data_IF_463212647012
#
_entry.id   IF_463212647012
#
_cell.length_a   1.000
_cell.length_b   1.000
_cell.length_c   1.000
_cell.angle_alpha   90.00
_cell.angle_beta   90.00
_cell.angle_gamma   90.00
#
_symmetry.space_group_name_H-M   'P 1'
#
loop_
_entity.id
_entity.type
_entity.pdbx_description
1 polymer ?
#
# COMPACT_ATOMS: atom_id res chain seq x y z
N UNK A 1 7.91 -0.56 33.39
CA UNK A 1 8.65 1.23 32.10
C UNK A 1 9.88 0.10 31.78
N UNK A 2 11.17 0.19 31.97
CA UNK A 2 12.29 -0.59 31.54
C UNK A 2 12.35 -2.17 31.14
N UNK A 3 11.35 -2.91 31.66
CA UNK A 3 10.88 -4.41 31.43
C UNK A 3 10.17 -4.85 30.69
N UNK A 4 9.18 -3.23 30.13
CA UNK A 4 8.18 -3.52 29.23
C UNK A 4 8.62 -3.17 28.30
N UNK A 5 9.45 -1.87 27.97
CA UNK A 5 10.35 -1.49 26.90
C UNK A 5 10.99 -2.77 26.25
N UNK A 6 11.87 -3.70 26.80
CA UNK A 6 12.75 -4.63 26.71
C UNK A 6 11.48 -5.75 25.89
N UNK A 7 10.26 -5.71 26.48
CA UNK A 7 9.93 -6.74 26.10
C UNK A 7 9.12 -6.55 24.91
N UNK A 8 8.76 -5.38 24.72
CA UNK A 8 8.51 -4.99 23.29
C UNK A 8 9.34 -4.82 22.42
N UNK A 9 10.90 -4.65 22.94
CA UNK A 9 11.39 -4.68 21.59
C UNK A 9 11.72 -5.98 21.19
N UNK A 10 12.44 -6.83 22.24
CA UNK A 10 12.70 -8.14 22.04
C UNK A 10 11.93 -8.96 21.57
N UNK A 11 10.90 -9.29 22.74
CA UNK A 11 10.10 -10.76 22.44
C UNK A 11 8.96 -10.28 21.92
N UNK A 12 8.39 -9.15 21.93
CA UNK A 12 7.01 -8.94 20.81
C UNK A 12 7.16 -9.49 19.48
N UNK A 13 6.49 -10.21 18.95
CA UNK A 13 6.24 -10.20 17.02
C UNK A 13 5.22 -9.04 16.34
N UNK A 14 5.87 -8.06 15.62
CA UNK A 14 4.82 -7.14 15.33
C UNK A 14 4.79 -7.37 13.78
N UNK A 15 5.07 -8.09 13.36
CA UNK A 15 5.23 -8.45 11.79
C UNK A 15 3.97 -8.76 11.07
N UNK A 16 3.21 -8.73 11.82
CA UNK A 16 1.60 -8.57 10.70
C UNK A 16 1.11 -6.69 10.70
N UNK A 17 1.73 -6.26 12.32
CA UNK A 17 1.34 -5.05 12.22
C UNK A 17 1.89 -3.85 10.92
N UNK A 18 3.13 -4.41 11.47
CA UNK A 18 4.75 -4.07 10.14
C UNK A 18 4.08 -4.14 8.62
N UNK A 19 3.66 -5.58 8.01
CA UNK A 19 3.45 -5.50 7.24
C UNK A 19 1.47 -5.26 6.99
N UNK A 20 0.98 -4.88 7.77
CA UNK A 20 -0.55 -4.08 6.90
C UNK A 20 0.08 -2.43 6.97
N UNK A 21 1.06 -2.11 7.62
CA UNK A 21 1.38 -0.62 7.56
C UNK A 21 2.04 -0.65 6.56
N UNK A 22 3.16 -1.42 6.22
CA UNK A 22 3.35 -1.26 4.42
C UNK A 22 2.44 -1.19 3.74
N UNK A 23 1.59 -2.21 3.49
CA UNK A 23 0.05 -2.26 2.30
C UNK A 23 -0.38 -0.75 2.35
N UNK A 24 -0.57 -0.26 3.59
CA UNK A 24 -1.39 0.94 3.25
C UNK A 24 -0.71 2.42 2.56
N UNK A 25 0.50 2.06 3.47
CA UNK A 25 1.78 3.06 3.04
C UNK A 25 2.04 2.75 1.18
N UNK A 26 2.27 1.94 0.81
CA UNK A 26 2.70 2.03 -0.61
C UNK A 26 1.09 1.82 -1.52
N UNK A 27 0.24 1.19 -0.74
CA UNK A 27 -1.47 1.70 -1.39
C UNK A 27 -1.63 3.28 -1.52
N UNK A 28 -1.31 3.80 -0.45
CA UNK A 28 -1.39 5.41 -0.64
C UNK A 28 -0.50 6.52 -1.54
N UNK A 29 0.73 5.89 -1.83
CA UNK A 29 1.72 5.99 -2.80
C UNK A 29 1.25 5.87 -4.03
N UNK A 30 0.50 4.40 -4.41
CA UNK A 30 0.03 4.50 -5.75
C UNK A 30 -1.30 5.09 -5.97
N UNK A 31 -2.12 5.24 -5.17
CA UNK A 31 -3.36 6.62 -5.27
C UNK A 31 -2.48 7.51 -5.50
N UNK A 32 -1.60 8.02 -4.70
CA UNK A 32 -1.12 9.53 -5.33
C UNK A 32 -0.42 9.35 -6.63
N UNK A 33 0.17 8.73 -7.28
CA UNK A 33 0.61 8.77 -8.53
C UNK A 33 -0.35 8.80 -9.61
N UNK A 34 -1.40 7.99 -9.35
CA UNK A 34 -2.68 7.34 -10.06
C UNK A 34 -3.75 8.39 -10.58
N UNK A 35 -3.88 9.24 -9.34
CA UNK A 35 -4.65 10.77 -9.15
C UNK A 35 -3.58 11.53 -10.01
N UNK A 36 -2.12 11.91 -10.54
CA UNK A 36 -1.49 12.67 -11.02
C UNK A 36 -1.68 12.27 -12.24
N UNK A 37 -1.21 11.02 -12.53
CA UNK A 37 -1.47 10.84 -14.08
C UNK A 37 -2.21 11.60 -15.24
N UNK A 38 -3.25 11.62 -15.31
CA UNK A 38 -4.10 12.38 -15.69
C UNK A 38 -3.76 14.01 -16.15
N UNK A 39 -3.05 14.62 -15.05
CA UNK A 39 -2.59 15.66 -15.03
C UNK A 39 -0.92 15.75 -14.75
N UNK A 40 -0.56 14.97 -15.59
CA UNK A 40 1.25 14.56 -15.46
C UNK A 40 1.80 15.85 -16.07
N UNK A 41 1.34 16.21 -17.34
CA UNK A 41 2.27 17.02 -17.80
C UNK A 41 2.19 18.74 -17.21
N UNK A 42 0.91 18.65 -16.49
CA UNK A 42 0.95 20.30 -15.46
C UNK A 42 2.48 20.18 -14.48
N UNK A 43 2.32 19.10 -14.08
CA UNK A 43 3.42 18.71 -13.00
C UNK A 43 4.88 18.57 -13.28
N UNK A 44 4.95 18.00 -14.61
CA UNK A 44 6.48 17.77 -14.89
C UNK A 44 6.66 18.64 -16.35
N UNK A 45 6.00 18.90 -17.29
CA UNK A 45 6.56 19.95 -18.27
C UNK A 45 6.31 18.86 -19.44
N UNK A 46 6.05 20.00 -20.54
CA UNK A 46 5.83 19.12 -21.95
C UNK A 46 6.91 19.69 -22.87
N UNK A 47 7.46 18.63 -23.93
CA UNK A 47 7.07 17.59 -23.75
C UNK A 47 8.58 16.87 -22.51
N UNK A 48 8.19 16.47 -21.48
CA UNK A 48 8.89 15.22 -20.63
C UNK A 48 9.76 16.31 -20.03
N UNK A 49 9.81 17.51 -19.94
CA UNK A 49 10.81 18.18 -18.72
C UNK A 49 10.72 17.98 -17.48
N UNK A 50 11.47 17.79 -16.59
CA UNK A 50 11.48 17.87 -15.19
C UNK A 50 12.06 19.85 -14.95
N UNK A 51 11.17 20.65 -14.57
CA UNK A 51 11.41 21.50 -14.46
C UNK A 51 12.51 22.00 -13.05
N UNK A 52 13.11 22.96 -13.55
CA UNK A 52 14.46 23.12 -13.05
C UNK A 52 13.89 23.77 -11.31
N UNK A 53 14.23 23.14 -10.40
CA UNK A 53 14.31 23.48 -9.30
C UNK A 53 15.14 24.67 -8.79
N UNK A 54 15.44 25.73 -8.19
CA UNK A 54 15.97 26.56 -7.48
C UNK A 54 16.51 25.96 -6.52
N UNK A 55 18.50 25.84 -6.49
CA UNK A 55 19.29 25.74 -5.40
C UNK A 55 18.97 25.83 -4.02
N UNK A 56 18.61 24.21 -3.76
CA UNK A 56 18.11 24.22 -2.35
C UNK A 56 19.23 23.10 -1.41
N UNK A 57 20.32 23.97 -1.25
CA UNK A 57 20.92 23.83 -0.43
C UNK A 57 20.81 22.30 0.82
N UNK A 58 21.86 21.72 1.13
CA UNK A 58 21.31 20.92 2.04
C UNK A 58 21.10 18.68 1.28
N UNK A 59 20.38 18.21 2.32
CA UNK A 59 20.44 16.94 2.17
C UNK A 59 19.55 16.50 1.03
N UNK A 60 19.21 17.50 0.40
CA UNK A 60 18.24 17.81 -1.16
C UNK A 60 19.37 17.27 -2.25
N UNK A 61 20.51 17.33 -1.56
CA UNK A 61 21.54 17.02 -3.06
C UNK A 61 21.40 15.30 -3.26
N UNK A 62 21.36 14.65 -2.86
CA UNK A 62 20.98 12.98 -2.46
C UNK A 62 19.88 12.93 -4.05
N UNK A 63 19.34 13.99 -3.84
CA UNK A 63 17.93 13.94 -4.96
C UNK A 63 18.82 14.64 -6.32
N UNK A 64 19.74 15.25 -5.97
CA UNK A 64 20.21 15.90 -7.37
C UNK A 64 21.13 14.67 -7.88
N UNK A 65 21.65 13.94 -7.43
CA UNK A 65 22.80 12.83 -7.95
C UNK A 65 21.97 12.44 -9.18
N UNK A 66 21.29 12.23 -9.53
CA UNK A 66 19.84 11.97 -10.63
C UNK A 66 20.15 12.61 -11.96
N UNK A 67 20.74 14.46 -11.55
CA UNK A 67 21.50 15.29 -12.77
C UNK A 67 22.11 14.26 -13.57
N UNK A 68 23.11 13.52 -13.21
CA UNK A 68 24.35 12.57 -13.86
C UNK A 68 23.64 11.75 -14.88
N UNK A 69 22.78 10.56 -15.28
CA UNK A 69 22.13 9.83 -15.74
C UNK A 69 20.94 9.86 -16.62
N UNK A 70 21.01 10.64 -17.65
CA UNK A 70 20.51 10.66 -18.83
C UNK A 70 18.65 10.73 -18.95
N UNK A 71 18.19 10.90 -17.57
CA UNK A 71 16.73 10.69 -17.43
C UNK A 71 16.00 12.45 -17.01
N UNK A 72 16.99 13.73 -17.19
CA UNK A 72 16.69 14.79 -17.47
C UNK A 72 15.14 15.30 -18.79
N UNK A 73 14.85 13.96 -19.28
CA UNK A 73 13.75 14.89 -20.32
C UNK A 73 13.56 13.30 -20.63
N UNK A 74 13.06 12.71 -19.51
CA UNK A 74 11.64 11.57 -19.49
C UNK A 74 11.45 11.41 -18.29
N UNK A 75 10.20 11.89 -17.63
CA UNK A 75 9.80 11.29 -16.26
C UNK A 75 8.69 10.18 -16.71
N UNK A 76 8.73 9.92 -17.63
CA UNK A 76 7.97 8.41 -17.73
C UNK A 76 8.77 7.07 -17.65
N UNK A 77 9.68 6.94 -17.85
CA UNK A 77 9.98 5.82 -16.84
C UNK A 77 10.81 5.94 -15.38
N UNK A 78 10.41 7.19 -14.95
CA UNK A 78 10.79 7.54 -13.87
C UNK A 78 9.52 7.05 -13.18
N UNK A 79 8.29 7.12 -13.53
CA UNK A 79 7.07 7.06 -13.01
C UNK A 79 6.59 5.44 -13.27
N UNK A 80 6.97 5.22 -14.46
CA UNK A 80 6.74 3.80 -14.10
C UNK A 80 7.43 2.68 -13.44
N UNK A 81 8.50 2.94 -13.14
CA UNK A 81 9.99 2.02 -12.52
C UNK A 81 9.31 2.34 -10.88
N UNK A 82 8.71 3.53 -10.88
CA UNK A 82 8.23 4.19 -9.33
C UNK A 82 7.00 3.08 -9.45
N UNK A 83 6.04 3.28 -10.05
CA UNK A 83 4.56 1.91 -10.16
C UNK A 83 5.04 1.11 -10.06
N UNK A 84 6.05 0.13 -10.87
CA UNK A 84 6.35 -0.93 -10.82
C UNK A 84 6.87 -1.24 -9.30
N UNK A 85 7.68 -0.79 -8.50
CA UNK A 85 8.59 -0.40 -7.05
C UNK A 85 6.94 -0.34 -6.17
N UNK A 86 6.14 0.17 -6.41
CA UNK A 86 5.16 0.12 -5.34
C UNK A 86 4.19 -1.15 -5.29
N UNK A 87 3.93 -1.89 -6.57
CA UNK A 87 3.47 -3.07 -6.81
C UNK A 87 4.48 -4.28 -6.26
N UNK A 88 5.45 -4.23 -6.79
CA UNK A 88 6.39 -5.46 -5.62
C UNK A 88 6.45 -4.92 -4.38
N UNK A 89 6.12 -3.54 -3.89
CA UNK A 89 6.25 -3.36 -2.33
C UNK A 89 4.87 -3.71 -1.82
N UNK A 90 3.92 -3.67 -2.69
CA UNK A 90 2.54 -4.38 -1.98
C UNK A 90 2.37 -5.93 -2.32
N UNK A 91 3.28 -6.47 -2.70
CA UNK A 91 2.58 -8.18 -3.02
C UNK A 91 4.21 -8.31 -1.29
N UNK A 92 3.73 -9.79 -1.09
CA UNK A 92 4.70 -10.35 -0.37
C UNK A 92 6.32 -10.15 -0.43
N UNK A 93 6.74 -10.26 -1.91
CA UNK A 93 7.79 -10.30 -2.43
C UNK A 93 8.79 -8.91 -2.13
N UNK A 94 8.48 -8.59 -1.15
CA UNK A 94 9.01 -7.01 -0.83
C UNK A 94 10.58 -7.44 -0.50
N UNK A 95 11.57 -6.55 -1.25
CA UNK A 95 13.15 -6.75 -1.49
C UNK A 95 13.61 -5.16 -0.75
N UNK A 96 15.03 -5.04 -0.13
CA UNK A 96 15.38 -3.67 0.20
C UNK A 96 15.58 -2.91 -0.70
N UNK A 97 15.67 -3.50 -1.92
CA UNK A 97 16.07 -2.71 -3.14
C UNK A 97 14.85 -2.49 -4.00
N UNK A 98 13.46 -2.79 -3.82
CA UNK A 98 12.47 -2.01 -4.31
C UNK A 98 11.56 -1.29 -3.36
N UNK A 99 11.97 -1.22 -1.93
CA UNK A 99 11.72 -0.16 -1.40
C UNK A 99 12.42 0.96 -1.16
N UNK A 100 14.35 1.09 -1.37
CA UNK A 100 14.80 1.77 -2.36
C UNK A 100 14.45 2.95 -3.21
N UNK A 101 13.86 1.83 -4.15
CA UNK A 101 13.68 2.42 -5.29
C UNK A 101 12.19 3.41 -4.87
N UNK A 102 11.48 2.60 -4.26
CA UNK A 102 10.24 3.75 -3.92
C UNK A 102 10.86 4.62 -3.51
N UNK A 103 11.28 4.76 -2.06
CA UNK A 103 11.80 6.07 -1.57
C UNK A 103 12.48 6.72 -2.12
N UNK A 104 13.81 6.51 -2.88
CA UNK A 104 13.82 7.34 -3.74
C UNK A 104 13.56 8.08 -5.02
N UNK A 105 12.40 7.04 -5.78
CA UNK A 105 12.05 8.14 -7.23
C UNK A 105 11.08 9.20 -6.54
N UNK A 106 10.27 8.37 -5.50
CA UNK A 106 9.07 9.41 -4.22
C UNK A 106 9.89 10.96 -4.59
N UNK A 107 11.03 10.73 -3.69
CA UNK A 107 12.01 11.68 -3.32
C UNK A 107 12.20 13.14 -4.87
N UNK A 108 12.54 12.01 -5.40
CA UNK A 108 12.27 12.83 -6.93
C UNK A 108 11.58 13.52 -7.51
N UNK A 109 10.60 13.06 -7.76
CA UNK A 109 9.26 13.14 -8.48
C UNK A 109 8.49 14.70 -7.17
N UNK A 110 8.63 14.43 -6.29
CA UNK A 110 8.73 15.69 -5.11
C UNK A 110 9.48 17.06 -5.43
N UNK A 111 10.76 16.53 -5.39
CA UNK A 111 12.02 17.45 -5.66
C UNK A 111 11.83 18.51 -6.88
N UNK A 112 11.62 17.53 -7.43
CA UNK A 112 10.89 18.46 -9.41
C UNK A 112 9.77 18.80 -9.37
N UNK A 113 9.09 18.94 -8.75
CA UNK A 113 7.34 19.45 -8.42
C UNK A 113 7.45 19.97 -7.10
N UNK A 114 8.03 20.69 -6.15
CA UNK A 114 7.86 21.63 -4.74
C UNK A 114 6.38 22.08 -4.74
N UNK A 115 5.66 22.72 -5.90
CA UNK A 115 4.78 23.41 -5.66
C UNK A 115 3.52 22.69 -5.65
N UNK A 116 3.56 20.84 -5.56
CA UNK A 116 2.36 19.95 -4.99
C UNK A 116 2.82 19.16 -3.93
N UNK A 117 4.31 19.76 -2.47
CA UNK A 117 4.38 18.97 -1.65
C UNK A 117 3.85 19.79 -0.78
N UNK A 118 3.14 18.75 -0.32
CA UNK A 118 2.28 18.78 1.21
C UNK A 118 3.13 18.59 2.23
N UNK A 119 2.44 18.25 3.77
CA UNK A 119 2.80 17.78 4.55
C UNK A 119 2.80 16.53 4.61
N UNK A 120 1.80 15.58 3.62
CA UNK A 120 1.44 14.48 3.52
C UNK A 120 2.34 13.75 2.57
N UNK A 121 3.24 14.80 1.55
CA UNK A 121 4.30 13.88 1.22
C UNK A 121 6.02 14.65 1.58
N UNK A 122 5.56 14.73 2.44
CA UNK A 122 6.79 14.76 3.66
C UNK A 122 6.28 13.39 4.73
N UNK A 123 5.46 13.07 4.88
CA UNK A 123 5.21 11.88 5.67
C UNK A 123 5.65 10.95 5.05
N UNK A 124 4.92 10.45 4.08
CA UNK A 124 5.00 9.37 2.81
C UNK A 124 7.08 9.02 2.72
N UNK A 125 7.48 10.68 2.81
CA UNK A 125 8.96 10.58 2.16
C UNK A 125 9.87 9.55 3.32
N UNK A 126 9.12 10.21 4.77
CA UNK A 126 9.73 9.65 5.76
C UNK A 126 9.32 8.33 5.95
N UNK A 127 7.76 7.78 6.29
CA UNK A 127 7.48 6.37 6.30
C UNK A 127 8.11 5.50 5.25
N UNK A 128 8.54 6.28 4.00
CA UNK A 128 9.06 5.08 3.07
C UNK A 128 10.44 4.77 3.62
N UNK A 129 11.18 5.86 3.73
CA UNK A 129 12.77 5.76 4.53
C UNK A 129 12.46 4.48 5.38
N UNK A 130 11.94 4.40 6.59
CA UNK A 130 11.72 3.95 7.89
C UNK A 130 11.38 2.61 7.19
N UNK A 131 10.47 2.29 6.13
CA UNK A 131 10.50 0.98 5.49
C UNK A 131 11.41 0.25 4.36
N UNK A 132 12.45 1.07 4.38
CA UNK A 132 13.66 0.59 3.98
C UNK A 132 14.22 -0.13 4.99
N UNK A 133 14.52 0.07 5.93
CA UNK A 133 15.13 -0.52 6.88
C UNK A 133 14.59 -1.69 8.07
N UNK A 134 13.20 -1.81 7.84
CA UNK A 134 12.69 -3.44 7.92
C UNK A 134 13.29 -4.32 7.26
N UNK A 135 13.44 -5.14 7.97
CA UNK A 135 14.38 -6.20 7.46
C UNK A 135 13.22 -7.61 7.56
N UNK A 136 13.86 -8.68 6.71
CA UNK A 136 12.56 -9.89 6.82
C UNK A 136 13.70 -11.31 7.73
N UNK A 137 12.33 -11.67 8.55
CA UNK A 137 13.38 -12.68 8.82
C UNK A 137 12.79 -12.91 10.67
N UNK A 138 13.16 -14.04 11.13
CA UNK A 138 12.62 -14.20 12.70
C UNK A 138 13.75 -14.43 13.51
N UNK A 139 14.82 -13.91 13.48
CA UNK A 139 16.13 -13.15 14.25
C UNK A 139 15.77 -12.63 15.04
N UNK A 140 16.28 -12.59 16.55
CA UNK A 140 16.14 -11.60 17.88
C UNK A 140 16.87 -10.07 17.53
N UNK A 141 18.26 -10.56 16.99
CA UNK A 141 18.36 -9.19 16.31
C UNK A 141 17.71 -8.49 15.39
N UNK A 142 16.66 -9.02 14.07
CA UNK A 142 16.00 -8.63 13.10
C UNK A 142 14.14 -8.24 13.68
N UNK A 143 14.14 -9.06 15.06
CA UNK A 143 12.65 -8.24 16.01
C UNK A 143 13.13 -7.17 16.87
N UNK A 144 14.28 -7.22 17.15
CA UNK A 144 14.78 -5.62 17.35
C UNK A 144 14.63 -4.79 16.78
N UNK A 145 15.26 -4.71 15.82
CA UNK A 145 15.21 -3.50 14.96
C UNK A 145 14.36 -3.05 14.33
N UNK A 146 13.32 -4.16 13.87
CA UNK A 146 11.71 -4.14 13.11
C UNK A 146 10.51 -3.35 14.34
N UNK A 147 10.85 -3.64 15.62
CA UNK A 147 10.18 -3.31 16.91
C UNK A 147 10.89 -1.84 17.01
N UNK A 148 12.21 -1.67 17.40
CA UNK A 148 12.68 -0.38 17.15
C UNK A 148 12.08 0.75 16.09
N UNK A 149 12.32 0.08 14.66
CA UNK A 149 12.12 1.00 13.53
C UNK A 149 10.16 1.17 13.32
N UNK A 150 9.40 0.41 14.15
CA UNK A 150 7.96 0.52 14.29
C UNK A 150 7.97 1.59 15.55
N UNK A 151 8.85 1.89 16.84
CA UNK A 151 8.44 2.58 17.84
C UNK A 151 8.72 4.22 17.37
N UNK A 152 9.90 4.05 16.26
CA UNK A 152 10.55 5.18 15.35
C UNK A 152 9.36 5.97 14.81
N UNK A 153 8.65 5.26 13.91
CA UNK A 153 7.17 5.50 13.50
C UNK A 153 6.32 6.15 14.55
N UNK A 154 5.49 5.33 15.44
CA UNK A 154 4.75 5.96 16.69
C UNK A 154 5.46 6.70 17.19
N UNK A 155 6.52 7.34 17.41
CA UNK A 155 7.43 8.57 18.71
C UNK A 155 7.58 9.45 17.13
N UNK A 156 7.34 9.43 15.46
CA UNK A 156 7.35 10.26 14.25
C UNK A 156 5.80 10.87 14.64
N UNK A 157 4.79 10.21 15.17
CA UNK A 157 3.59 10.35 14.54
C UNK A 157 2.77 11.24 15.61
N UNK A 158 3.69 10.57 17.19
CA UNK A 158 3.62 11.46 18.51
C UNK A 158 4.16 13.33 18.06
N UNK A 159 5.52 13.01 17.51
CA UNK A 159 6.10 14.47 17.16
C UNK A 159 5.12 15.18 16.57
N UNK A 160 5.04 14.73 15.46
CA UNK A 160 3.86 15.51 14.32
C UNK A 160 2.74 16.14 15.18
N UNK A 161 2.05 15.17 16.00
CA UNK A 161 1.23 16.11 16.97
C UNK A 161 1.05 16.69 17.75
N UNK A 162 2.49 16.80 18.45
CA UNK A 162 2.77 17.84 20.00
C UNK A 162 3.13 18.90 19.30
N UNK A 163 3.76 18.50 18.12
CA UNK A 163 4.64 20.08 17.00
C UNK A 163 3.34 20.74 16.61
N UNK A 164 2.39 19.89 15.82
CA UNK A 164 1.13 20.88 15.79
C UNK A 164 0.26 21.39 16.39
N UNK A 165 0.28 20.52 17.80
CA UNK A 165 -0.77 21.14 18.96
C UNK A 165 0.36 22.32 19.69
N UNK A 166 1.40 22.05 19.64
CA UNK A 166 2.11 23.68 20.37
C UNK A 166 2.06 24.79 19.26
N UNK A 167 2.41 24.35 18.14
CA UNK A 167 2.12 25.49 17.01
C UNK A 167 0.36 26.45 17.27
N UNK A 168 -0.08 25.67 17.51
CA UNK A 168 -1.05 26.34 17.57
C UNK A 168 -1.76 26.40 18.99
N UNK A 169 -1.08 26.15 19.81
CA UNK A 169 -1.70 26.32 21.52
C UNK A 169 -0.94 27.52 21.60
N UNK A 170 0.24 28.41 20.65
CA UNK A 170 0.83 29.59 20.28
C UNK A 170 -0.06 30.52 19.43
N UNK A 171 -0.94 30.18 18.44
CA UNK A 171 -1.83 30.67 17.71
C UNK A 171 -2.97 31.02 18.32
N UNK A 172 -3.38 32.54 18.16
CA UNK A 172 -4.33 33.16 19.14
C UNK A 172 -5.50 33.05 18.15
N UNK A 173 -6.06 32.50 17.10
CA UNK A 173 -6.88 32.42 16.41
C UNK A 173 -7.83 30.32 17.24
N UNK A 174 -6.56 29.71 17.27
CA UNK A 174 -7.00 28.51 17.75
C UNK A 174 -7.21 28.64 19.47
N UNK A 175 -6.57 29.04 20.28
CA UNK A 175 -6.66 29.27 21.81
C UNK A 175 -8.75 30.12 21.85
N UNK A 176 -8.75 31.04 20.84
CA UNK A 176 -10.26 31.67 20.86
C UNK A 176 -11.32 31.00 20.13
N UNK A 177 -10.78 29.70 19.61
CA UNK A 177 -12.17 29.08 19.13
C UNK A 177 -12.65 29.14 17.75
N UNK A 178 -11.61 29.76 17.22
CA UNK A 178 -12.41 30.27 15.91
C UNK A 178 -11.58 30.07 14.38
N UNK A 179 -10.65 29.21 15.09
CA UNK A 179 -9.42 29.05 13.84
C UNK A 179 -9.77 28.40 12.66
N UNK A 180 -11.12 27.34 12.88
CA UNK A 180 -12.33 25.93 11.54
C UNK A 180 -12.27 26.97 11.36
N UNK A 181 -13.41 28.38 11.58
CA UNK A 181 -13.94 29.41 10.62
C UNK A 181 -12.83 29.91 9.57
N UNK A 182 -11.68 30.31 10.30
CA UNK A 182 -11.25 30.79 8.95
C UNK A 182 -10.40 30.03 8.13
N UNK A 183 -10.35 28.79 8.77
CA UNK A 183 -9.57 27.99 7.46
C UNK A 183 -10.97 27.51 6.31
N UNK A 184 -11.95 27.19 6.82
CA UNK A 184 -12.96 27.24 6.03
C UNK A 184 -13.28 28.23 5.10
N UNK A 185 -12.75 29.36 5.22
CA UNK A 185 -12.91 30.44 4.07
C UNK A 185 -12.24 30.51 3.04
N UNK A 186 -10.95 29.36 3.21
CA UNK A 186 -9.64 29.58 2.38
C UNK A 186 -10.52 28.33 1.08
N UNK A 187 -11.05 29.37 -0.04
CA UNK A 187 -11.27 28.46 -0.91
C UNK A 187 -10.70 27.32 -1.66
N UNK A 188 -9.45 27.40 -1.77
CA UNK A 188 -8.44 26.21 -1.59
C UNK A 188 -8.53 24.90 -1.38
N UNK A 189 -9.26 25.13 0.15
CA UNK A 189 -9.28 24.27 0.99
C UNK A 189 -10.11 24.20 2.02
N UNK A 190 -11.57 24.57 0.53
CA UNK A 190 -12.79 23.95 1.74
C UNK A 190 -13.85 23.97 0.14
N UNK A 191 -14.98 23.09 0.75
CA UNK A 191 -15.65 22.94 -0.87
C UNK A 191 -16.84 23.75 -0.64
N UNK A 192 -17.63 24.39 -1.48
CA UNK A 192 -18.61 25.29 -1.58
C UNK A 192 -19.94 24.96 -0.19
N UNK A 193 -20.24 23.70 -0.34
CA UNK A 193 -21.01 23.06 0.68
C UNK A 193 -20.89 23.49 2.33
N UNK A 194 -19.86 22.67 2.70
CA UNK A 194 -19.19 23.43 3.59
C UNK A 194 -18.81 24.73 4.40
N UNK A 195 -18.43 25.78 3.09
CA UNK A 195 -18.68 27.05 3.37
C UNK A 195 -20.11 27.79 3.59
N UNK A 196 -21.34 26.77 2.99
CA UNK A 196 -22.27 27.65 3.25
C UNK A 196 -23.18 27.34 4.57
N UNK A 197 -22.82 26.05 5.05
CA UNK A 197 -23.62 25.00 6.47
C UNK A 197 -22.92 25.16 7.45
N UNK A 198 -21.44 24.46 7.47
CA UNK A 198 -20.50 23.88 8.15
C UNK A 198 -20.48 25.31 9.43
N UNK A 199 -19.80 26.39 8.22
CA UNK A 199 -18.98 27.60 8.89
C UNK A 199 -20.24 28.47 9.16
N UNK A 200 -21.39 28.18 9.37
CA UNK A 200 -21.83 29.21 10.18
C UNK A 200 -22.17 28.50 11.56
N UNK A 201 -22.13 27.25 12.00
CA UNK A 201 -22.42 26.65 13.03
C UNK A 201 -21.65 26.81 14.02
N UNK A 202 -21.75 28.22 15.43
CA UNK A 202 -20.60 28.50 16.36
C UNK A 202 -20.56 26.93 17.14
N UNK A 203 -20.82 26.49 17.41
CA UNK A 203 -20.75 25.29 18.33
C UNK A 203 -20.07 24.44 17.41
N UNK A 204 -19.64 24.28 15.99
CA UNK A 204 -19.27 23.33 15.20
C UNK A 204 -17.93 24.07 15.06
N UNK A 205 -17.79 25.09 15.02
CA UNK A 205 -16.21 25.87 14.38
C UNK A 205 -15.66 25.96 16.18
N UNK A 206 -16.31 25.94 17.33
CA UNK A 206 -15.57 26.48 18.84
C UNK A 206 -14.97 24.87 18.83
N UNK A 207 -15.63 23.88 18.58
CA UNK A 207 -15.29 22.42 19.06
C UNK A 207 -14.26 21.62 18.42
N UNK A 208 -14.73 22.12 16.63
CA UNK A 208 -13.41 22.12 16.11
C UNK A 208 -12.30 22.18 16.11
N UNK A 209 -12.29 23.90 16.89
CA UNK A 209 -10.97 24.60 16.80
C UNK A 209 -10.47 24.11 18.06
N UNK A 210 -11.12 24.28 18.97
CA UNK A 210 -10.64 23.77 20.41
C UNK A 210 -10.12 22.03 20.88
N UNK A 211 -11.16 21.59 20.11
CA UNK A 211 -11.08 19.95 20.06
C UNK A 211 -10.06 19.56 19.24
N UNK A 212 -9.39 19.94 18.55
CA UNK A 212 -8.54 19.66 17.59
C UNK A 212 -7.15 19.77 18.30
N UNK A 213 -7.03 21.18 19.16
CA UNK A 213 -6.13 21.55 19.84
C UNK A 213 -5.41 20.66 21.29
N UNK A 214 -7.08 20.48 21.92
CA UNK A 214 -6.92 19.63 22.72
C UNK A 214 -6.49 18.48 22.25
N UNK A 215 -6.71 17.42 21.38
CA UNK A 215 -6.63 16.49 20.84
C UNK A 215 -5.15 16.42 20.49
N UNK A 216 -4.47 17.20 20.10
CA UNK A 216 -2.91 16.83 19.42
C UNK A 216 -2.18 17.61 20.58
N UNK A 217 -2.43 17.73 21.50
CA UNK A 217 -1.75 18.08 22.69
C UNK A 217 -1.62 16.59 23.87
N UNK A 218 -2.96 15.77 23.41
CA UNK A 218 -3.02 15.02 24.35
C UNK A 218 -3.19 13.91 23.61
N UNK A 219 -2.98 13.72 22.47
CA UNK A 219 -2.49 12.33 21.66
C UNK A 219 -1.30 11.31 22.02
N UNK A 220 -0.31 12.36 22.39
CA UNK A 220 0.92 11.72 22.59
C UNK A 220 0.87 10.57 24.01
N UNK A 221 0.49 11.14 24.55
CA UNK A 221 0.23 10.69 26.38
C UNK A 221 -0.71 9.58 26.35
N UNK A 222 -1.92 10.03 25.79
CA UNK A 222 -3.28 8.97 25.56
C UNK A 222 -2.93 7.76 24.60
N UNK A 223 -2.07 7.88 23.17
CA UNK A 223 -2.03 6.98 22.46
C UNK A 223 -1.19 5.25 23.06
N UNK A 224 -0.48 5.54 24.38
CA UNK A 224 0.39 4.77 25.09
C UNK A 224 -0.90 3.62 26.02
N UNK A 225 -1.62 4.33 26.21
CA UNK A 225 -2.49 3.61 27.38
C UNK A 225 -3.89 2.79 26.16
N UNK A 226 -3.80 1.27 26.66
CA UNK A 226 -4.27 0.35 26.05
C UNK A 226 -5.73 0.64 26.20
N UNK A 227 -6.51 1.46 27.39
CA UNK A 227 -8.22 1.78 27.12
C UNK A 227 -8.20 3.01 26.18
N UNK A 228 -7.49 3.92 26.46
CA UNK A 228 -7.62 5.54 26.15
C UNK A 228 -7.13 4.84 24.14
N UNK A 229 -6.37 4.48 23.81
CA UNK A 229 -5.80 4.21 22.43
C UNK A 229 -6.77 3.79 21.31
N UNK A 230 -7.80 2.88 21.48
CA UNK A 230 -8.74 2.74 20.50
C UNK A 230 -9.58 3.84 19.90
N UNK A 231 -10.23 4.43 21.34
CA UNK A 231 -10.78 5.98 21.10
C UNK A 231 -9.97 6.83 20.73
N UNK A 232 -8.25 7.19 20.60
CA UNK A 232 -8.12 8.51 20.29
C UNK A 232 -7.04 8.06 18.84
N UNK A 233 -7.09 6.70 18.51
CA UNK A 233 -6.82 6.49 17.23
C UNK A 233 -8.11 6.84 16.50
N UNK A 234 -9.37 6.22 16.76
CA UNK A 234 -10.64 7.13 16.43
C UNK A 234 -10.64 7.95 15.97
N UNK A 235 -10.96 8.80 16.73
CA UNK A 235 -11.23 10.32 16.70
C UNK A 235 -10.17 10.99 15.88
N UNK A 236 -8.63 10.56 15.93
CA UNK A 236 -7.31 10.41 15.05
C UNK A 236 -8.30 10.50 13.60
N UNK A 237 -8.52 9.25 13.37
CA UNK A 237 -8.96 8.79 11.91
C UNK A 237 -9.85 9.60 11.52
N UNK A 238 -11.25 10.03 11.88
CA UNK A 238 -11.99 10.47 11.37
C UNK A 238 -11.98 12.50 11.30
N UNK A 239 -11.06 12.75 12.25
CA UNK A 239 -10.38 14.45 12.05
C UNK A 239 -9.91 14.15 10.77
N UNK A 240 -8.61 13.05 10.29
CA UNK A 240 -7.92 12.98 9.28
C UNK A 240 -8.89 12.81 7.56
N UNK A 241 -10.11 11.64 7.87
CA UNK A 241 -10.73 12.06 7.16
C UNK A 241 -11.61 13.27 6.59
N UNK A 242 -11.90 13.70 7.62
CA UNK A 242 -12.65 15.30 7.31
C UNK A 242 -11.88 16.03 6.75
N UNK A 243 -10.44 16.40 7.68
CA UNK A 243 -9.68 17.45 6.54
C UNK A 243 -9.20 16.82 4.91
N UNK A 244 -9.04 15.55 4.69
CA UNK A 244 -8.75 14.87 3.34
C UNK A 244 -10.46 15.15 2.72
N UNK A 245 -11.49 14.76 3.23
CA UNK A 245 -13.12 15.37 2.35
C UNK A 245 -13.48 17.25 2.53
N UNK A 246 -13.13 17.30 3.37
CA UNK A 246 -13.44 19.04 3.50
C UNK A 246 -12.79 19.93 3.31
N UNK A 247 -11.22 19.42 3.54
CA UNK A 247 -10.48 20.41 3.25
C UNK A 247 -9.43 19.81 1.48
N UNK A 248 -9.46 19.06 1.09
CA UNK A 248 -9.23 18.47 -0.25
C UNK A 248 -7.37 17.92 0.26
N UNK A 249 -7.05 17.98 1.20
CA UNK A 249 -5.76 17.57 1.56
C UNK A 249 -5.86 15.82 1.63
N UNK A 250 -5.81 15.14 0.25
CA UNK A 250 -6.35 13.54 0.48
C UNK A 250 -5.40 12.93 1.01
N UNK A 251 -3.94 13.27 0.53
CA UNK A 251 -2.43 12.64 0.55
C UNK A 251 -2.39 12.53 2.32
N UNK A 252 -2.62 14.09 2.27
CA UNK A 252 -2.34 14.23 4.51
C UNK A 252 -3.20 13.09 5.32
N UNK A 253 -4.27 13.35 5.32
CA UNK A 253 -5.45 12.45 5.51
C UNK A 253 -5.61 10.84 5.60
N UNK A 254 -5.15 10.78 4.37
CA UNK A 254 -4.83 9.15 4.23
C UNK A 254 -3.83 8.87 4.66
N UNK A 255 -2.03 9.42 4.82
CA UNK A 255 -1.03 8.71 5.25
C UNK A 255 -1.23 8.81 6.84
N UNK A 256 -1.73 9.92 7.38
CA UNK A 256 -1.81 9.89 9.04
C UNK A 256 -3.00 8.93 9.41
N UNK A 257 -4.09 8.58 8.75
CA UNK A 257 -4.66 7.30 9.13
C UNK A 257 -4.49 6.36 9.13
N UNK A 258 -3.51 5.45 7.68
CA UNK A 258 -2.27 4.64 7.58
C UNK A 258 -1.21 4.75 8.59
N UNK A 259 -0.73 5.65 9.57
CA UNK A 259 0.15 6.24 10.50
C UNK A 259 -0.63 5.15 11.89
N UNK A 260 -1.85 5.06 12.00
CA UNK A 260 -2.29 4.05 13.46
C UNK A 260 -2.36 3.17 12.93
N UNK A 261 -2.08 2.30 12.35
CA UNK A 261 -2.02 0.89 12.42
C UNK A 261 -0.72 0.51 12.81
N UNK A 262 0.57 1.44 13.21
CA UNK A 262 1.98 1.17 13.46
C UNK A 262 1.28 1.50 15.43
N UNK A 263 0.16 1.23 15.88
CA UNK A 263 -0.34 1.19 17.34
C UNK A 263 -1.45 0.19 17.02
N UNK A 264 -1.41 -1.13 16.54
CA UNK A 264 -2.74 -1.97 16.25
C UNK A 264 -1.67 -2.94 16.95
N UNK A 265 -2.24 -3.77 17.46
CA UNK A 265 -1.96 -5.53 18.01
C UNK A 265 -1.92 -5.64 17.21
N UNK A 266 -0.96 -6.72 17.26
CA UNK A 266 -0.43 -7.53 15.86
C UNK A 266 -1.79 -8.87 15.65
N UNK A 267 -2.35 -9.30 16.22
CA UNK A 267 -3.92 -9.89 16.27
C UNK A 267 -4.73 -9.15 15.12
N UNK A 268 -5.40 -7.88 15.29
CA UNK A 268 -5.94 -7.17 15.09
C UNK A 268 -5.29 -7.23 13.77
N UNK A 269 -3.98 -6.59 13.35
CA UNK A 269 -3.14 -6.85 11.80
C UNK A 269 -3.44 -7.64 11.06
N UNK A 270 -3.07 -8.54 11.83
CA UNK A 270 -3.52 -10.54 10.74
C UNK A 270 -4.71 -10.41 10.75
N UNK A 271 -5.87 -10.04 11.54
CA UNK A 271 -7.44 -10.33 11.07
C UNK A 271 -7.70 -9.24 9.65
N UNK A 272 -7.49 -8.01 10.13
CA UNK A 272 -7.22 -7.69 9.13
C UNK A 272 -6.64 -7.75 7.34
N UNK A 273 -5.42 -8.29 7.69
CA UNK A 273 -4.72 -8.68 6.27
C UNK A 273 -5.47 -10.18 5.81
N UNK A 274 -6.07 -10.91 6.51
CA UNK A 274 -6.67 -12.20 6.96
C UNK A 274 -8.09 -11.45 5.50
N UNK A 275 -8.78 -10.52 5.70
CA UNK A 275 -9.76 -10.07 5.31
C UNK A 275 -9.54 -9.65 3.87
N UNK A 276 -8.48 -9.41 3.00
CA UNK A 276 -7.79 -9.24 2.00
C UNK A 276 -6.80 -10.40 1.66
N UNK A 277 -6.83 -12.17 2.03
CA UNK A 277 -6.38 -12.76 1.72
C UNK A 277 -7.14 -13.44 0.81
N UNK A 278 -6.70 -14.11 -0.34
CA UNK A 278 -7.63 -15.36 -1.15
C UNK A 278 -7.51 -16.83 -0.55
N UNK A 279 -8.46 -17.08 -0.48
CA UNK A 279 -8.81 -18.47 -0.45
C UNK A 279 -7.24 -19.28 -0.79
N UNK A 280 -6.71 -20.29 -0.30
CA UNK A 280 -6.09 -21.07 -0.60
C UNK A 280 -6.01 -21.88 -1.62
N UNK A 281 -4.80 -21.78 -2.91
CA UNK A 281 -5.55 -22.95 -3.99
C UNK A 281 -4.39 -23.33 -4.39
N UNK A 282 -4.24 -24.44 -4.02
CA UNK A 282 -3.08 -25.86 -4.84
C UNK A 282 -3.04 -25.63 -6.01
N UNK A 283 -2.85 -25.72 -7.36
CA UNK A 283 -3.00 -25.84 -8.59
C UNK A 283 -1.47 -27.24 -8.81
N UNK A 284 -1.85 -27.50 -10.05
CA UNK A 284 -1.25 -28.91 -10.16
C UNK A 284 -1.04 -28.28 -11.54
N UNK A 285 0.52 -28.47 -12.15
CA UNK A 285 1.12 -28.29 -13.14
C UNK A 285 2.09 -29.34 -13.58
N UNK A 286 1.97 -29.89 -15.06
CA UNK A 286 2.67 -30.65 -15.48
C UNK A 286 4.18 -29.67 -15.76
N UNK A 287 5.13 -30.39 -15.11
CA UNK A 287 6.49 -30.01 -15.02
C UNK A 287 7.38 -30.42 -16.29
N UNK A 288 6.34 -31.39 -17.27
CA UNK A 288 7.19 -32.08 -18.64
C UNK A 288 6.88 -30.87 -19.79
N UNK A 289 5.74 -30.02 -19.49
CA UNK A 289 4.77 -28.99 -20.42
C UNK A 289 6.01 -27.86 -19.78
N UNK A 290 6.75 -27.34 -21.22
CA UNK A 290 7.31 -26.05 -21.18
C UNK A 290 5.90 -24.41 -20.95
N UNK A 291 5.13 -24.96 -21.50
CA UNK A 291 4.02 -23.78 -21.62
C UNK A 291 3.31 -24.05 -20.11
N UNK A 292 3.31 -25.02 -19.78
CA UNK A 292 2.50 -25.18 -18.23
C UNK A 292 3.49 -24.12 -17.22
N UNK A 293 4.52 -24.54 -17.42
CA UNK A 293 5.76 -23.97 -16.58
C UNK A 293 6.22 -22.81 -16.51
N UNK A 294 5.74 -22.08 -18.06
CA UNK A 294 5.92 -20.52 -18.36
C UNK A 294 4.67 -19.78 -17.91
N UNK A 295 3.21 -20.71 -18.07
CA UNK A 295 2.40 -20.24 -16.97
C UNK A 295 2.78 -19.56 -15.65
N UNK A 296 2.67 -21.26 -15.34
CA UNK A 296 2.77 -21.41 -13.79
C UNK A 296 3.90 -20.17 -13.21
N UNK A 297 5.34 -20.29 -13.84
CA UNK A 297 6.01 -18.69 -13.59
C UNK A 297 5.33 -17.55 -13.48
N UNK A 298 4.68 -17.42 -14.59
CA UNK A 298 3.72 -15.47 -14.63
C UNK A 298 2.98 -15.97 -13.81
N UNK A 299 2.03 -16.74 -13.30
CA UNK A 299 0.80 -16.60 -12.03
C UNK A 299 1.68 -16.88 -10.92
N UNK A 300 2.83 -17.19 -10.90
CA UNK A 300 3.58 -16.99 -9.33
C UNK A 300 4.23 -15.41 -8.94
N UNK A 301 4.74 -14.94 -10.75
CA UNK A 301 5.20 -13.76 -10.87
C UNK A 301 3.87 -12.63 -9.71
N UNK A 302 2.74 -12.90 -10.43
CA UNK A 302 1.43 -12.33 -10.53
C UNK A 302 1.13 -12.47 -9.06
N UNK A 303 1.57 -13.78 -8.77
CA UNK A 303 0.43 -13.66 -7.43
C UNK A 303 1.02 -12.72 -6.14
N UNK A 304 1.02 -12.08 -6.09
CA UNK A 304 1.13 -11.09 -4.63
C UNK A 304 0.72 -11.52 -3.55
N UNK A 305 -0.24 -12.24 -2.99
CA UNK A 305 -1.02 -12.73 -1.71
C UNK A 305 -0.38 -13.78 -1.55
N UNK A 306 0.43 -14.84 -2.55
CA UNK A 306 1.11 -16.08 -1.94
C UNK A 306 0.05 -16.89 -1.65
N UNK A 307 -1.19 -16.89 -2.54
CA UNK A 307 -2.32 -17.67 -2.25
C UNK A 307 -2.02 -19.00 -3.02
N UNK A 308 -1.56 -19.43 -3.99
CA UNK A 308 -1.64 -20.34 -5.02
C UNK A 308 -0.49 -20.77 -4.57
N UNK A 309 -0.63 -22.25 -3.88
CA UNK A 309 0.42 -23.43 -4.17
C UNK A 309 0.63 -23.88 -5.42
N UNK A 310 1.72 -23.90 -5.99
CA UNK A 310 1.80 -24.70 -7.16
C UNK A 310 2.48 -26.35 -7.14
N UNK A 311 2.16 -27.22 -7.35
CA UNK A 311 3.06 -28.84 -7.14
C UNK A 311 3.26 -29.46 -8.56
N UNK A 312 3.56 -30.31 -8.92
CA UNK A 312 3.82 -31.27 -9.59
C UNK A 312 2.67 -32.06 -9.99
N UNK A 313 2.32 -32.52 -11.15
CA UNK A 313 1.37 -33.36 -11.43
C UNK A 313 1.89 -34.43 -11.04
N UNK A 314 2.92 -34.67 -11.58
CA UNK A 314 3.85 -36.23 -11.79
C UNK A 314 4.29 -36.65 -10.38
N UNK A 315 4.50 -36.27 -9.63
CA UNK A 315 4.72 -36.52 -8.09
C UNK A 315 3.75 -36.79 -7.00
N UNK A 316 2.50 -36.33 -7.40
CA UNK A 316 1.22 -36.51 -6.62
C UNK A 316 0.29 -37.70 -7.42
N UNK A 317 0.57 -38.31 -7.93
CA UNK A 317 0.45 -39.49 -8.98
C UNK A 317 -1.03 -39.30 -9.73
N UNK A 318 -1.23 -38.28 -9.58
CA UNK A 318 -2.77 -37.73 -10.33
C UNK A 318 -2.11 -37.08 -12.18
N UNK A 319 -1.86 -38.30 -12.34
CA UNK A 319 -2.57 -38.03 -14.17
C UNK A 319 -3.47 -37.87 -14.76
N UNK A 320 -3.77 -36.48 -14.68
CA UNK A 320 -4.90 -34.90 -14.81
C UNK A 320 -4.74 -34.92 -16.45
N UNK A 321 -5.72 -35.49 -17.47
CA UNK A 321 -5.40 -34.85 -18.55
C UNK A 321 -5.90 -33.44 -18.83
N UNK A 322 -6.43 -32.41 -17.55
CA UNK A 322 -7.09 -31.25 -17.72
C UNK A 322 -5.88 -30.40 -16.85
N UNK A 323 -6.02 -29.24 -16.90
CA UNK A 323 -5.32 -28.48 -15.22
C UNK A 323 -6.70 -28.37 -14.36
N UNK A 324 -5.90 -29.08 -13.27
CA UNK A 324 -6.45 -29.26 -12.20
C UNK A 324 -6.07 -28.26 -10.63
N UNK A 325 -7.51 -27.88 -10.23
CA UNK A 325 -7.28 -26.94 -8.72
C UNK A 325 -7.84 -27.43 -8.03
N UNK A 326 -7.03 -27.71 -6.05
CA UNK A 326 -7.99 -27.67 -5.23
C UNK A 326 -8.00 -26.40 -4.41
N UNK A 327 -8.95 -26.01 -3.58
CA UNK A 327 -9.70 -24.99 -2.50
C UNK A 327 -10.53 -25.88 -1.72
N UNK A 328 -10.18 -25.32 -0.05
CA UNK A 328 -11.74 -26.09 0.53
C UNK A 328 -12.17 -27.24 -0.02
N UNK A 329 -11.48 -28.42 0.02
CA UNK A 329 -12.40 -29.63 -0.16
C UNK A 329 -12.93 -29.84 -1.57
N UNK A 330 -12.97 -28.87 -2.47
CA UNK A 330 -13.61 -28.37 -3.81
C UNK A 330 -12.34 -28.55 -5.36
N UNK A 331 -12.32 -29.83 -5.50
CA UNK A 331 -12.04 -30.05 -6.94
C UNK A 331 -12.68 -29.21 -8.27
N UNK A 332 -11.58 -28.52 -8.97
CA UNK A 332 -11.76 -27.69 -10.37
C UNK A 332 -10.91 -28.29 -11.46
N UNK A 333 -11.62 -28.24 -12.01
CA UNK A 333 -10.91 -28.82 -13.87
C UNK A 333 -11.00 -27.82 -14.61
N UNK A 334 -10.12 -27.57 -16.20
CA UNK A 334 -10.01 -27.50 -16.93
C UNK A 334 -10.41 -25.76 -17.26
N UNK A 335 -11.20 -25.20 -17.67
CA UNK A 335 -11.20 -23.96 -17.39
C UNK A 335 -11.78 -22.94 -16.05
N UNK A 336 -11.99 -23.72 -15.37
CA UNK A 336 -12.70 -23.44 -13.95
C UNK A 336 -11.58 -23.49 -13.48
N UNK A 337 -10.64 -24.37 -13.32
CA UNK A 337 -9.31 -24.54 -12.85
C UNK A 337 -8.80 -23.15 -12.62
N UNK A 338 -8.64 -22.39 -14.30
CA UNK A 338 -7.84 -21.11 -14.85
C UNK A 338 -8.89 -19.83 -14.18
N UNK A 339 -10.60 -20.25 -14.60
CA UNK A 339 -10.85 -18.97 -13.46
C UNK A 339 -10.47 -18.59 -11.54
N UNK A 340 -10.69 -20.12 -11.41
CA UNK A 340 -10.07 -19.98 -9.86
C UNK A 340 -8.80 -18.99 -9.72
N UNK A 341 -7.47 -19.89 -10.27
CA UNK A 341 -6.38 -18.79 -10.90
C UNK A 341 -6.51 -17.49 -10.85
N UNK A 342 -7.26 -17.22 -11.57
CA UNK A 342 -7.53 -15.75 -11.97
C UNK A 342 -8.36 -15.01 -10.82
N UNK A 343 -9.53 -16.08 -9.99
CA UNK A 343 -10.19 -15.27 -8.96
C UNK A 343 -9.26 -14.95 -7.35
N UNK A 344 -7.91 -16.05 -7.63
CA UNK A 344 -6.88 -15.43 -6.59
C UNK A 344 -6.23 -14.40 -6.62
N UNK A 345 -5.83 -14.16 -7.86
CA UNK A 345 -5.47 -13.25 -9.08
C UNK A 345 -5.74 -11.34 -8.71
N UNK A 346 -5.74 -11.35 -6.76
CA UNK A 346 -6.30 -9.64 -6.58
C UNK A 346 -6.23 -8.48 -7.43
N UNK A 347 -5.12 -8.65 -8.22
CA UNK A 347 -5.19 -7.39 -9.20
C UNK A 347 -5.72 -7.62 -10.59
N UNK A 348 -6.35 -8.13 -10.60
CA UNK A 348 -7.75 -9.08 -11.83
C UNK A 348 -9.10 -8.74 -11.79
N UNK A 349 -8.74 -8.30 -10.27
CA UNK A 349 -10.64 -8.26 -10.07
C UNK A 349 -11.26 -7.14 -11.14
N UNK A 350 -10.60 -5.94 -12.08
CA UNK A 350 -11.52 -5.36 -12.59
C UNK A 350 -11.89 -6.29 -13.97
N UNK A 351 -11.07 -7.66 -13.99
CA UNK A 351 -11.54 -9.11 -15.28
C UNK A 351 -12.51 -9.91 -14.69
N UNK A 352 -12.90 -9.74 -13.62
CA UNK A 352 -13.46 -10.80 -12.56
C UNK A 352 -15.17 -10.63 -12.98
N UNK A 353 -16.10 -9.82 -13.83
CA UNK A 353 -17.40 -9.51 -14.63
C UNK A 353 -17.16 -10.61 -15.52
N UNK A 354 -16.27 -10.33 -16.27
CA UNK A 354 -15.79 -11.24 -17.82
C UNK A 354 -15.65 -12.29 -17.59
N UNK A 355 -14.31 -12.89 -16.29
CA UNK A 355 -14.37 -14.57 -16.12
C UNK A 355 -15.24 -15.00 -15.67
N UNK A 356 -16.67 -15.33 -14.74
CA UNK A 356 -17.54 -14.90 -14.23
C UNK A 356 -18.57 -15.24 -15.51
N UNK A 357 -18.49 -14.60 -16.56
CA UNK A 357 -19.41 -14.65 -17.51
C UNK A 357 -19.16 -16.02 -18.19
N UNK A 358 -17.62 -16.07 -18.51
CA UNK A 358 -16.94 -16.69 -19.69
C UNK A 358 -17.06 -18.11 -18.84
N UNK A 359 -17.22 -18.32 -17.59
CA UNK A 359 -17.57 -19.64 -16.56
C UNK A 359 -18.65 -19.88 -16.62
N UNK A 360 -19.68 -19.22 -16.46
CA UNK A 360 -20.84 -19.21 -16.99
C UNK A 360 -21.62 -19.59 -18.15
N UNK A 361 -21.34 -19.19 -19.08
CA UNK A 361 -21.56 -19.46 -20.46
C UNK A 361 -21.38 -20.39 -20.59
N UNK A 362 -20.58 -21.64 -20.50
CA UNK A 362 -19.55 -22.74 -20.93
C UNK A 362 -18.68 -21.53 -21.99
N UNK A 363 -18.76 -20.70 -22.51
CA UNK A 363 -17.62 -20.22 -24.04
C UNK A 363 -16.35 -20.17 -22.93
N UNK A 364 -15.86 -20.40 -21.76
CA UNK A 364 -14.31 -20.36 -21.47
C UNK A 364 -14.13 -22.17 -21.52
N UNK A 365 -14.95 -23.02 -20.93
CA UNK A 365 -14.66 -24.79 -21.15
C UNK A 365 -14.44 -24.61 -22.75
N UNK A 366 -15.29 -24.17 -23.33
CA UNK A 366 -15.60 -24.57 -25.34
C UNK A 366 -14.03 -24.11 -25.42
N UNK A 367 -13.50 -22.45 -25.44
CA UNK A 367 -12.37 -22.26 -25.85
C UNK A 367 -11.11 -23.25 -24.99
N UNK A 368 -11.18 -23.58 -23.84
CA UNK A 368 -10.33 -24.19 -22.75
C UNK A 368 -10.30 -25.71 -24.27
N UNK A 369 -11.09 -26.70 -24.09
CA UNK A 369 -11.61 -27.77 -24.52
C UNK A 369 -10.86 -27.90 -26.45
N UNK A 370 -11.45 -27.11 -27.18
CA UNK A 370 -11.03 -26.88 -28.51
C UNK A 370 -9.99 -26.46 -29.04
N UNK A 371 -8.66 -25.26 -27.59
CA UNK A 371 -7.59 -25.07 -28.65
C UNK A 371 -6.47 -24.88 -27.34
N UNK A 372 -6.87 -25.04 -26.17
CA UNK A 372 -5.76 -25.47 -25.37
C UNK A 372 -5.70 -26.88 -24.93
N UNK A 373 -6.45 -27.87 -24.83
CA UNK A 373 -6.58 -28.97 -24.59
C UNK A 373 -5.99 -29.95 -25.59
N UNK A 374 -6.42 -29.61 -26.46
CA UNK A 374 -6.08 -29.72 -28.06
C UNK A 374 -4.64 -29.43 -28.56
N UNK A 375 -4.09 -28.57 -28.24
CA UNK A 375 -2.34 -27.84 -28.67
C UNK A 375 -1.59 -29.05 -29.12
N UNK A 376 -1.05 -28.62 -30.17
CA UNK A 376 0.41 -29.63 -30.16
C UNK A 376 1.33 -29.45 -29.15
N UNK A 377 1.00 -28.56 -28.41
CA UNK A 377 1.74 -28.35 -26.64
C UNK A 377 1.67 -29.36 -25.76
N UNK A 378 1.04 -30.17 -25.77
CA UNK A 378 0.47 -30.73 -24.79
C UNK A 378 0.76 -32.64 -25.49
N UNK A 379 1.14 -32.44 -26.68
CA UNK A 379 1.20 -33.48 -27.10
C UNK A 379 2.76 -34.12 -27.88
N UNK A 380 3.63 -33.18 -27.20
CA UNK A 380 4.99 -33.27 -27.21
C UNK A 380 5.40 -34.23 -25.93
N UNK A 381 5.02 -34.65 -24.91
CA UNK A 381 4.97 -36.32 -24.33
C UNK A 381 5.39 -37.05 -25.33
N UNK A 382 6.68 -37.29 -25.71
CA UNK A 382 7.18 -38.41 -26.41
C UNK A 382 6.97 -40.07 -26.09
N UNK A 383 5.56 -41.04 -26.70
CA UNK A 383 5.19 -41.39 -27.05
C UNK A 383 6.51 -42.45 -25.52
N UNK A 384 5.84 -43.10 -24.48
CA UNK A 384 6.99 -44.10 -23.49
C UNK A 384 7.05 -43.01 -21.90
N UNK A 385 6.37 -41.78 -22.05
CA UNK A 385 7.07 -40.89 -20.93
C UNK A 385 5.52 -40.11 -20.02
N UNK A 386 4.29 -41.16 -20.29
CA UNK A 386 2.64 -40.82 -20.17
C UNK A 386 2.00 -42.14 -19.82
N UNK A 387 3.03 -43.43 -19.76
CA UNK A 387 2.36 -44.57 -19.73
C UNK A 387 2.95 -45.56 -18.58
N UNK A 388 2.51 -44.91 -17.42
CA UNK A 388 2.82 -46.00 -15.96
C UNK A 388 1.51 -45.12 -15.17
#
# INVERSE_FOLDING_TARGET
MISEIKKYLFDKDNSNTIRLFQIALYSIGLLEILLRLPNIELFYGSPHKILESGDNGGITFIFDLFRIFTWKYNYIPVIATYIVSLLINLSAKQTTFSKLTSWYLYGVLNYYCPSIADGGCAIILIFYFYSTLFTNGSTEVKKFINNFILLLIQLQVCFIYLSAGLAKANGKLWTRGVATYYALQVDQFSLPIVQGSLAKSSLFITLSSLGTLIFQLSFPYLVWNKKTRPLVILIGSLIHLQISLLMGLITFGFIMSASYISFYEDEKSKNIINLFKSRPLTVFFDSQCVKCMQFAKAVKVIDFSESITIRDAQEDSHYLPTLHSYSEEKEYTGFNSIAQILYSLKILIPLFPMIYLLEKTRVGTWIYDRYILKSNWRLKCTAGSCSL
#
